data_IF_921132032890
#
_entry.id   IF_921132032890
#
_cell.length_a   1.000
_cell.length_b   1.000
_cell.length_c   1.000
_cell.angle_alpha   90.00
_cell.angle_beta   90.00
_cell.angle_gamma   90.00
#
_symmetry.space_group_name_H-M   'P 1'
#
loop_
_entity.id
_entity.type
_entity.pdbx_description
1 polymer ?
#
# COMPACT_ATOMS: atom_id res chain seq x y z
N UNK A 1 -5.58 -3.88 15.68
CA UNK A 1 -4.03 -3.99 15.09
C UNK A 1 -3.04 -4.94 15.19
N UNK A 2 -2.89 -5.56 16.68
CA UNK A 2 -2.39 -6.75 17.15
C UNK A 2 -2.29 -7.86 16.11
N UNK A 3 -3.86 -8.45 15.78
CA UNK A 3 -4.04 -9.53 15.16
C UNK A 3 -3.45 -9.55 13.80
N UNK A 4 -3.59 -7.90 13.14
CA UNK A 4 -2.73 -7.85 11.71
C UNK A 4 -1.40 -8.36 12.03
N UNK A 5 -0.61 -7.52 12.71
CA UNK A 5 0.76 -8.33 12.80
C UNK A 5 1.31 -9.80 12.99
N UNK A 6 0.07 -10.58 13.76
CA UNK A 6 0.77 -11.70 14.13
C UNK A 6 -0.06 -12.54 12.97
N UNK A 7 -0.42 -12.01 12.15
CA UNK A 7 -1.04 -12.46 10.56
C UNK A 7 0.40 -12.76 9.66
N UNK A 8 0.55 -11.14 9.81
CA UNK A 8 1.20 -10.71 8.41
C UNK A 8 3.00 -11.07 8.63
N UNK A 9 3.09 -10.55 9.59
CA UNK A 9 4.67 -10.79 10.43
C UNK A 9 5.43 -11.94 10.98
N UNK A 10 4.23 -12.63 11.62
CA UNK A 10 4.70 -13.38 12.10
C UNK A 10 4.36 -15.35 11.55
N UNK A 11 2.75 -14.86 10.77
CA UNK A 11 2.70 -15.99 10.12
C UNK A 11 1.64 -16.68 10.50
N UNK A 12 0.77 -15.93 11.50
CA UNK A 12 -0.18 -16.85 11.95
C UNK A 12 -1.38 -17.39 10.63
N UNK A 13 -2.42 -17.80 10.93
CA UNK A 13 -3.64 -18.08 10.09
C UNK A 13 -4.64 -16.58 10.45
N UNK A 14 -4.86 -16.08 9.73
CA UNK A 14 -6.19 -15.20 10.29
C UNK A 14 -6.83 -15.50 11.73
N UNK A 15 -7.67 -16.76 11.74
CA UNK A 15 -8.00 -16.99 13.26
C UNK A 15 -7.55 -17.31 13.95
N UNK A 16 -6.20 -17.59 13.82
CA UNK A 16 -4.93 -17.95 14.80
C UNK A 16 -4.73 -16.67 15.93
N UNK A 17 -4.27 -15.61 14.72
CA UNK A 17 -3.75 -14.48 15.00
C UNK A 17 -4.82 -13.23 15.59
N UNK A 18 -6.41 -13.40 15.29
CA UNK A 18 -7.20 -12.92 16.02
C UNK A 18 -7.21 -13.39 17.46
N UNK A 19 -7.75 -14.77 17.60
CA UNK A 19 -7.48 -15.63 18.98
C UNK A 19 -6.46 -14.95 19.82
N UNK A 20 -5.49 -14.92 19.17
CA UNK A 20 -3.96 -14.87 20.25
C UNK A 20 -4.32 -13.38 20.66
N UNK A 21 -4.53 -12.76 19.65
CA UNK A 21 -4.16 -11.03 19.76
C UNK A 21 -5.85 -10.64 21.16
N UNK A 22 -6.51 -11.40 21.30
CA UNK A 22 -7.39 -11.27 22.47
C UNK A 22 -7.11 -11.24 23.75
N UNK A 23 -5.79 -11.99 23.83
CA UNK A 23 -5.24 -12.31 25.40
C UNK A 23 -4.88 -10.89 25.74
N UNK A 24 -4.45 -9.57 25.17
CA UNK A 24 -3.71 -8.66 25.57
C UNK A 24 -4.83 -7.42 25.24
N UNK A 25 -4.30 -6.57 26.40
CA UNK A 25 -5.68 -5.47 26.52
C UNK A 25 -4.88 -3.98 25.70
N UNK A 26 -3.28 -4.75 25.81
CA UNK A 26 -2.94 -3.72 25.07
C UNK A 26 -1.32 -4.12 24.67
N UNK A 27 -0.65 -2.98 23.68
CA UNK A 27 0.77 -3.47 23.21
C UNK A 27 1.58 -4.00 24.31
N UNK A 28 1.94 -3.15 25.33
CA UNK A 28 2.70 -3.59 26.46
C UNK A 28 2.55 -4.82 27.15
N UNK A 29 1.15 -5.22 27.17
CA UNK A 29 0.51 -6.60 27.67
C UNK A 29 1.72 -7.62 26.56
N UNK A 30 1.03 -7.54 25.64
CA UNK A 30 1.90 -8.38 24.45
C UNK A 30 3.15 -8.48 24.25
N UNK A 31 3.85 -7.36 24.57
CA UNK A 31 5.34 -7.47 24.75
C UNK A 31 6.32 -8.31 25.59
N UNK A 32 5.51 -8.18 27.12
CA UNK A 32 6.10 -8.41 28.45
C UNK A 32 5.84 -9.34 28.50
N UNK A 33 4.94 -10.75 27.99
CA UNK A 33 4.54 -11.52 28.08
C UNK A 33 5.58 -12.47 27.86
N UNK A 34 5.75 -13.50 28.61
CA UNK A 34 6.74 -14.47 28.95
C UNK A 34 6.35 -15.50 28.42
N UNK A 35 7.17 -16.56 27.46
CA UNK A 35 6.72 -17.86 26.91
C UNK A 35 5.82 -18.48 27.66
N UNK A 36 6.02 -18.84 28.97
CA UNK A 36 5.43 -19.76 29.69
C UNK A 36 4.19 -19.54 29.89
N UNK A 37 3.96 -18.14 29.42
CA UNK A 37 2.30 -17.59 30.26
C UNK A 37 1.77 -18.13 28.67
N UNK A 38 2.43 -17.57 27.10
CA UNK A 38 1.76 -18.04 26.27
C UNK A 38 1.72 -19.51 25.94
N UNK A 39 2.09 -20.36 26.62
CA UNK A 39 2.30 -21.97 26.29
C UNK A 39 0.88 -22.27 26.52
N UNK A 40 1.10 -21.48 28.02
CA UNK A 40 -0.33 -22.24 28.73
C UNK A 40 -2.08 -21.04 29.15
N UNK A 41 -2.27 -20.64 27.71
CA UNK A 41 -3.46 -19.89 27.08
C UNK A 41 -4.12 -20.91 27.59
N UNK A 42 -5.51 -20.56 28.95
CA UNK A 42 -6.60 -21.46 29.24
C UNK A 42 -8.11 -20.29 29.22
N UNK A 43 -9.42 -21.39 28.61
CA UNK A 43 -10.47 -20.78 28.76
C UNK A 43 -10.79 -20.24 30.38
N UNK A 44 -11.89 -19.33 30.39
CA UNK A 44 -12.54 -18.91 31.54
C UNK A 44 -12.81 -20.33 32.51
N UNK A 45 -12.83 -21.77 31.49
CA UNK A 45 -13.19 -23.06 32.54
C UNK A 45 -11.83 -24.00 32.24
N UNK A 46 -10.94 -23.12 32.44
CA UNK A 46 -9.49 -23.74 32.97
C UNK A 46 -9.81 -25.05 31.62
N UNK A 47 -10.10 -24.90 30.46
CA UNK A 47 -9.72 -25.37 29.56
C UNK A 47 -8.69 -24.79 28.47
N UNK A 48 -7.67 -25.80 27.83
CA UNK A 48 -7.05 -25.46 26.71
C UNK A 48 -7.46 -24.64 25.53
N UNK A 49 -7.28 -23.56 25.44
CA UNK A 49 -8.34 -22.72 24.27
C UNK A 49 -7.38 -22.64 23.10
N UNK A 50 -5.88 -23.03 22.97
CA UNK A 50 -5.21 -23.01 22.19
C UNK A 50 -3.47 -23.09 21.94
N UNK A 51 -3.39 -24.46 21.53
CA UNK A 51 -1.86 -24.65 21.73
C UNK A 51 -1.13 -24.16 20.62
N UNK A 52 0.04 -23.60 20.94
CA UNK A 52 1.18 -23.00 20.09
C UNK A 52 2.37 -24.35 20.06
N UNK A 53 3.07 -24.39 18.67
CA UNK A 53 4.43 -25.19 18.59
C UNK A 53 5.13 -24.34 18.87
N UNK A 54 6.68 -24.88 19.87
CA UNK A 54 7.19 -24.16 20.08
C UNK A 54 8.28 -23.04 19.35
N UNK A 55 8.08 -23.46 17.41
CA UNK A 55 7.89 -23.01 16.49
C UNK A 55 7.20 -21.63 16.76
N UNK A 56 5.81 -21.71 16.97
CA UNK A 56 4.79 -20.74 16.74
C UNK A 56 5.57 -19.48 17.80
N UNK A 57 6.09 -20.05 18.92
CA UNK A 57 6.53 -19.21 20.05
C UNK A 57 7.59 -18.48 20.06
N UNK A 58 8.45 -19.57 19.38
CA UNK A 58 9.99 -18.87 19.06
C UNK A 58 9.64 -17.69 18.29
N UNK A 59 8.85 -17.54 17.19
CA UNK A 59 8.51 -16.60 16.40
C UNK A 59 7.87 -15.02 16.78
N UNK A 60 7.00 -15.40 17.90
CA UNK A 60 6.23 -14.65 18.43
C UNK A 60 7.71 -13.86 19.65
N UNK A 61 8.24 -14.69 20.61
CA UNK A 61 9.55 -14.34 20.82
C UNK A 61 10.63 -13.40 19.86
N UNK A 62 10.69 -13.96 18.85
CA UNK A 62 11.25 -13.28 18.10
C UNK A 62 10.70 -11.58 17.47
N UNK A 63 9.21 -11.65 17.16
CA UNK A 63 8.92 -10.90 16.90
C UNK A 63 8.85 -9.22 18.05
N UNK A 64 8.50 -9.56 19.30
CA UNK A 64 8.22 -8.95 20.61
C UNK A 64 9.52 -8.46 20.74
N UNK A 65 11.01 -8.67 20.64
CA UNK A 65 12.34 -7.98 20.53
C UNK A 65 12.61 -7.65 19.37
N UNK A 66 11.99 -7.94 18.20
CA UNK A 66 12.42 -7.15 16.97
C UNK A 66 12.38 -5.23 16.74
N UNK A 67 11.45 -5.32 17.69
CA UNK A 67 11.37 -3.65 17.43
C UNK A 67 10.11 -3.30 16.63
N UNK A 68 9.35 -4.39 15.92
CA UNK A 68 8.26 -4.24 14.85
C UNK A 68 6.84 -4.05 15.90
N UNK A 69 6.89 -3.73 16.95
CA UNK A 69 5.87 -2.65 17.82
C UNK A 69 6.56 -1.83 18.87
N UNK A 70 6.09 -0.82 18.56
CA UNK A 70 6.31 0.35 20.04
C UNK A 70 5.69 0.63 20.89
N UNK A 71 5.53 0.58 22.14
CA UNK A 71 4.78 1.18 22.94
C UNK A 71 4.69 2.39 23.02
N UNK A 72 5.78 3.29 22.67
CA UNK A 72 6.00 4.87 22.39
C UNK A 72 4.68 5.08 21.50
N UNK A 73 4.26 4.35 20.17
CA UNK A 73 3.94 4.78 19.56
C UNK A 73 1.98 4.60 19.65
N UNK A 74 1.11 5.31 19.21
CA UNK A 74 -0.02 4.66 19.40
C UNK A 74 -0.73 3.38 18.56
N UNK A 75 -1.63 3.09 18.56
CA UNK A 75 -2.34 1.85 17.96
C UNK A 75 -2.23 2.11 16.46
N UNK A 76 -2.55 3.27 16.23
CA UNK A 76 -3.02 3.46 14.77
C UNK A 76 -1.73 3.78 14.30
N UNK A 77 -0.40 4.96 14.80
CA UNK A 77 0.57 4.39 14.32
C UNK A 77 1.49 3.17 14.40
N UNK A 78 1.28 2.08 15.48
CA UNK A 78 1.90 0.87 14.94
C UNK A 78 1.17 0.15 14.00
N UNK A 79 -0.02 0.47 13.55
CA UNK A 79 -0.34 -0.32 12.63
C UNK A 79 0.08 0.24 11.32
N UNK A 80 -0.10 1.53 11.02
CA UNK A 80 0.45 2.05 10.11
C UNK A 80 2.17 1.53 9.57
N UNK A 81 3.06 1.33 10.51
CA UNK A 81 4.07 1.17 10.68
C UNK A 81 4.21 -0.77 10.22
N UNK A 82 3.05 -1.42 10.69
CA UNK A 82 3.35 -2.92 10.09
C UNK A 82 2.87 -2.87 8.50
N UNK A 83 1.55 -2.11 8.26
CA UNK A 83 1.00 -1.92 7.02
C UNK A 83 2.21 -1.97 5.53
N UNK A 84 3.05 -0.68 6.27
CA UNK A 84 4.28 -0.32 5.81
C UNK A 84 5.23 -1.18 5.47
N UNK A 85 5.53 -2.06 6.23
CA UNK A 85 6.73 -3.16 6.33
C UNK A 85 6.07 -4.08 5.46
N UNK A 86 4.80 -4.73 5.42
CA UNK A 86 4.17 -4.92 4.54
C UNK A 86 4.58 -4.50 3.27
N UNK A 87 3.75 -3.82 2.67
CA UNK A 87 3.78 -3.40 1.45
C UNK A 87 5.32 -3.03 1.13
N UNK A 88 6.55 -2.68 1.72
CA UNK A 88 7.71 -2.99 1.62
C UNK A 88 8.37 -4.25 1.09
N UNK A 89 7.84 -5.24 1.87
CA UNK A 89 8.52 -6.41 1.85
C UNK A 89 7.69 -6.97 0.55
N UNK A 90 6.27 -6.90 0.25
CA UNK A 90 5.90 -7.37 -0.69
C UNK A 90 6.55 -7.01 -2.04
N UNK A 91 6.86 -5.94 -2.10
CA UNK A 91 7.86 -5.23 -3.32
C UNK A 91 9.01 -5.91 -3.26
N UNK A 92 9.29 -5.92 -2.70
CA UNK A 92 11.18 -6.89 -2.04
C UNK A 92 10.71 -8.13 -2.87
N UNK A 93 10.10 -8.84 -2.32
CA UNK A 93 9.77 -10.21 -2.62
C UNK A 93 9.13 -10.59 -4.27
N UNK A 94 8.05 -9.63 -4.75
CA UNK A 94 7.81 -9.20 -6.23
C UNK A 94 8.96 -9.25 -7.48
N UNK A 95 10.12 -8.20 -6.45
CA UNK A 95 11.29 -7.82 -7.59
C UNK A 95 11.99 -9.23 -7.37
N UNK A 96 12.54 -9.61 -6.64
CA UNK A 96 13.62 -10.63 -6.79
C UNK A 96 12.59 -12.26 -6.95
N UNK A 97 11.50 -12.02 -7.45
CA UNK A 97 10.56 -13.30 -8.09
C UNK A 97 10.35 -13.31 -9.51
N UNK A 98 10.88 -12.23 -9.79
CA UNK A 98 10.35 -11.77 -10.90
C UNK A 98 11.60 -12.15 -11.97
N UNK A 99 10.95 -12.69 -13.21
CA UNK A 99 12.04 -13.76 -14.13
C UNK A 99 11.45 -13.28 -15.82
N UNK A 100 12.52 -13.72 -16.44
CA UNK A 100 12.53 -13.13 -17.81
C UNK A 100 10.95 -13.98 -18.49
N UNK A 101 10.48 -14.88 -18.03
CA UNK A 101 9.22 -15.36 -18.48
C UNK A 101 8.06 -14.31 -18.07
N UNK A 102 8.32 -13.72 -17.18
CA UNK A 102 7.21 -12.60 -16.61
C UNK A 102 7.37 -11.19 -17.49
N UNK A 103 8.61 -10.88 -18.32
CA UNK A 103 8.64 -9.38 -19.06
C UNK A 103 7.66 -10.15 -20.34
N UNK A 104 7.02 -8.84 -20.39
CA UNK A 104 6.45 -8.63 -21.92
C UNK A 104 6.81 -7.67 -22.54
N UNK A 105 7.52 -7.62 -23.29
CA UNK A 105 8.33 -6.69 -23.97
C UNK A 105 7.99 -6.65 -25.69
N UNK A 106 7.29 -5.25 -25.81
CA UNK A 106 6.93 -4.78 -26.88
C UNK A 106 7.76 -4.73 -28.42
N UNK A 107 8.07 -6.11 -28.67
CA UNK A 107 9.19 -5.51 -30.24
C UNK A 107 9.38 -4.53 -30.70
N UNK A 108 8.04 -3.63 -31.32
CA UNK A 108 8.22 -2.06 -31.84
C UNK A 108 8.85 -1.37 -30.83
N UNK A 109 8.45 -1.13 -29.34
CA UNK A 109 9.62 -0.49 -28.43
C UNK A 109 10.65 -1.23 -29.15
N UNK A 110 11.18 -2.20 -28.29
CA UNK A 110 12.55 -2.46 -28.94
C UNK A 110 13.44 -1.78 -29.89
N UNK A 111 12.71 -1.93 -30.87
CA UNK A 111 13.04 -1.03 -32.49
C UNK A 111 12.90 -0.13 -32.20
N UNK A 112 11.78 1.27 -31.61
CA UNK A 112 11.69 2.16 -32.08
C UNK A 112 12.87 3.21 -30.91
N UNK A 113 13.16 2.83 -29.91
CA UNK A 113 13.81 3.12 -28.54
C UNK A 113 15.20 2.46 -29.24
N UNK A 114 15.29 2.09 -30.18
CA UNK A 114 16.87 1.32 -30.59
C UNK A 114 17.67 0.72 -29.15
N UNK A 115 16.86 -0.35 -28.64
CA UNK A 115 17.46 -1.26 -27.83
C UNK A 115 18.46 -1.99 -28.20
N UNK A 116 19.18 -1.79 -28.66
CA UNK A 116 20.53 -2.39 -29.22
C UNK A 116 21.77 -3.38 -28.61
N UNK A 117 21.30 -3.47 -27.42
CA UNK A 117 21.84 -4.37 -26.19
C UNK A 117 21.11 -4.78 -25.93
N UNK A 118 21.14 -6.15 -25.33
CA UNK A 118 20.80 -7.48 -23.99
C UNK A 118 20.41 -6.71 -22.93
N UNK A 119 21.49 -5.74 -22.42
CA UNK A 119 21.23 -5.12 -20.96
C UNK A 119 19.72 -4.32 -21.64
N UNK A 120 19.99 -3.39 -22.22
CA UNK A 120 19.05 -2.36 -22.29
C UNK A 120 17.68 -2.65 -23.03
N UNK A 121 17.57 -3.74 -23.28
CA UNK A 121 16.47 -4.30 -23.56
C UNK A 121 15.82 -5.27 -22.15
N UNK A 122 16.23 -6.03 -21.85
CA UNK A 122 16.47 -5.95 -20.16
C UNK A 122 15.73 -5.29 -18.83
N UNK A 123 16.94 -4.27 -18.37
CA UNK A 123 16.58 -3.20 -17.97
C UNK A 123 15.36 -2.87 -18.19
N UNK A 124 15.19 -1.59 -19.45
CA UNK A 124 13.88 -1.20 -19.43
C UNK A 124 12.61 -2.01 -19.04
N UNK A 125 12.32 -3.28 -19.51
CA UNK A 125 11.39 -4.07 -19.51
C UNK A 125 11.40 -4.58 -17.70
N UNK A 126 12.26 -5.19 -17.71
CA UNK A 126 12.69 -4.92 -15.68
C UNK A 126 11.78 -4.10 -15.24
N UNK A 127 12.46 -2.69 -15.31
CA UNK A 127 11.75 -1.59 -14.87
C UNK A 127 10.56 -1.56 -14.85
N UNK A 128 9.86 -1.86 -16.24
CA UNK A 128 8.93 -1.64 -16.13
C UNK A 128 7.61 -2.50 -15.49
N UNK A 129 7.84 -3.53 -15.56
CA UNK A 129 7.15 -4.71 -15.12
C UNK A 129 7.67 -4.02 -13.58
N UNK A 130 8.19 -3.99 -12.97
CA UNK A 130 8.55 -4.04 -11.47
C UNK A 130 7.69 -2.85 -11.08
N UNK A 131 7.59 -1.52 -11.79
CA UNK A 131 7.45 0.01 -11.39
C UNK A 131 5.77 -0.19 -11.87
N UNK A 132 5.08 -1.38 -12.82
CA UNK A 132 3.71 -1.39 -12.81
C UNK A 132 3.14 -2.22 -11.83
N UNK A 133 3.56 -3.22 -11.46
CA UNK A 133 3.75 -3.83 -10.38
C UNK A 133 3.09 -2.98 -8.71
N UNK A 134 4.68 -2.13 -8.39
CA UNK A 134 4.56 -1.22 -7.10
C UNK A 134 3.63 -0.01 -7.59
N UNK A 135 3.00 0.65 -8.83
CA UNK A 135 1.67 1.26 -8.74
C UNK A 135 0.78 0.60 -8.29
N UNK A 136 0.61 -0.34 -8.70
CA UNK A 136 -0.89 -1.11 -8.56
C UNK A 136 -0.64 -1.42 -7.51
N UNK A 137 0.23 -1.78 -6.71
CA UNK A 137 0.31 -2.58 -5.17
C UNK A 137 0.02 -0.71 -4.10
N UNK A 138 0.48 0.32 -4.80
CA UNK A 138 0.04 1.20 -4.24
C UNK A 138 -1.20 2.08 -3.56
N UNK A 139 -2.04 1.63 -4.89
CA UNK A 139 -2.96 2.43 -4.52
C UNK A 139 -3.75 1.40 -3.38
N UNK A 140 -3.77 0.36 -3.64
CA UNK A 140 -4.43 -0.35 -2.30
C UNK A 140 -3.90 0.08 -0.98
N UNK A 141 -2.44 -0.15 -1.29
CA UNK A 141 -1.70 0.73 0.42
C UNK A 141 -2.33 2.21 0.53
N UNK A 142 -2.41 3.05 0.07
CA UNK A 142 -2.84 4.42 -0.03
C UNK A 142 -4.28 4.37 0.96
N UNK A 143 -4.94 3.38 0.49
CA UNK A 143 -6.21 2.86 0.77
C UNK A 143 -6.20 2.50 2.32
N UNK A 144 -5.19 2.30 2.63
CA UNK A 144 -5.08 1.10 3.91
C UNK A 144 -4.75 2.59 5.15
N UNK A 145 -3.44 3.45 4.54
CA UNK A 145 -2.83 4.33 5.01
C UNK A 145 -4.07 5.78 5.62
N UNK A 146 -4.75 5.87 4.56
CA UNK A 146 -5.98 6.88 4.86
C UNK A 146 -7.17 6.32 6.30
N UNK A 147 -7.19 4.85 6.21
CA UNK A 147 -7.79 4.46 7.05
C UNK A 147 -7.37 4.57 8.43
N UNK A 148 -6.36 5.01 8.58
CA UNK A 148 -4.98 5.00 9.48
C UNK A 148 -4.80 6.45 10.26
N UNK A 149 -5.59 6.89 9.29
CA UNK A 149 -5.65 8.80 9.62
C UNK A 149 -6.43 8.95 11.18
N UNK A 150 -7.75 8.19 11.25
CA UNK A 150 -8.18 8.81 12.67
C UNK A 150 -9.47 7.28 12.59
N UNK A 151 -9.65 7.64 14.00
CA UNK A 151 -10.96 6.74 14.16
C UNK A 151 -12.46 7.01 14.05
N UNK A 152 -12.60 8.27 12.97
CA UNK A 152 -14.04 8.47 12.70
C UNK A 152 -13.90 8.23 10.97
N UNK A 153 -13.15 7.32 10.49
CA UNK A 153 -12.98 6.99 9.39
C UNK A 153 -13.16 5.24 8.71
N UNK A 154 -14.10 5.03 8.00
CA UNK A 154 -14.50 3.71 7.46
C UNK A 154 -14.67 4.02 5.99
N UNK A 155 -14.40 2.49 5.50
CA UNK A 155 -15.10 2.20 4.40
C UNK A 155 -16.47 2.22 4.60
N UNK A 156 -17.17 2.64 3.66
CA UNK A 156 -18.93 2.63 3.44
C UNK A 156 -19.34 1.02 3.39
N UNK A 157 -19.95 0.51 3.75
CA UNK A 157 -20.76 -1.02 3.18
C UNK A 157 -21.12 -1.35 2.08
N UNK A 158 -20.79 -2.06 1.33
CA UNK A 158 -21.21 -2.88 0.05
C UNK A 158 -22.71 -1.84 -0.49
N UNK A 159 -23.44 -1.54 0.36
CA UNK A 159 -24.72 -1.29 -0.22
C UNK A 159 -24.71 0.00 -0.51
N UNK A 160 -24.27 0.68 0.33
CA UNK A 160 -24.00 2.28 0.56
C UNK A 160 -22.70 2.78 -0.35
N UNK A 161 -21.90 1.84 -0.69
CA UNK A 161 -20.59 2.50 -1.32
C UNK A 161 -21.00 3.07 -2.54
N UNK A 162 -21.04 2.94 -3.23
CA UNK A 162 -21.68 3.83 -4.87
C UNK A 162 -20.92 4.10 -5.63
N UNK A 163 -19.47 3.12 -5.41
CA UNK A 163 -18.24 3.95 -5.67
C UNK A 163 -17.28 4.35 -4.99
N UNK A 164 -17.93 5.16 -3.55
CA UNK A 164 -17.02 5.66 -2.90
C UNK A 164 -16.17 5.22 -2.20
N UNK A 165 -14.67 5.24 -1.79
CA UNK A 165 -13.94 4.76 -1.13
C UNK A 165 -13.38 4.73 0.44
N UNK A 166 -14.11 6.32 0.49
CA UNK A 166 -14.29 6.03 2.56
C UNK A 166 -15.24 7.51 2.97
N UNK A 167 -15.78 6.91 3.88
CA UNK A 167 -16.89 7.85 4.98
C UNK A 167 -16.34 8.44 6.02
N UNK A 168 -15.99 9.73 6.26
CA UNK A 168 -15.54 10.51 7.48
C UNK A 168 -16.97 10.72 8.58
N UNK A 169 -17.06 10.64 9.50
CA UNK A 169 -17.97 11.26 10.18
C UNK A 169 -17.67 11.92 11.21
N UNK A 170 -18.29 13.06 11.21
CA UNK A 170 -17.82 14.47 12.32
C UNK A 170 -18.47 14.16 13.70
N UNK A 171 -17.54 15.32 14.56
CA UNK A 171 -18.13 14.78 16.06
C UNK A 171 -19.15 15.31 16.51
N UNK A 172 -20.02 15.85 15.37
CA UNK A 172 -21.64 16.35 14.82
C UNK A 172 -22.74 15.41 14.39
N UNK A 173 -22.06 13.96 13.89
CA UNK A 173 -22.73 13.13 13.19
C UNK A 173 -22.84 13.21 11.57
N UNK A 174 -22.44 14.25 11.31
CA UNK A 174 -22.34 14.23 10.07
C UNK A 174 -21.55 13.38 9.25
N UNK A 175 -22.17 12.68 8.28
CA UNK A 175 -21.66 11.76 7.25
C UNK A 175 -20.55 12.56 6.19
N UNK A 176 -19.43 12.49 5.63
CA UNK A 176 -18.58 13.34 4.73
C UNK A 176 -17.95 12.07 3.71
N UNK A 177 -18.41 11.82 2.33
CA UNK A 177 -18.22 10.87 1.52
C UNK A 177 -16.75 11.62 0.26
N UNK A 178 -16.01 10.46 1.05
CA UNK A 178 -14.99 10.96 -0.30
C UNK A 178 -14.65 9.60 -1.61
N UNK A 179 -14.08 9.98 -2.35
CA UNK A 179 -13.39 9.14 -3.83
C UNK A 179 -12.39 9.88 -3.32
N UNK A 180 -11.27 8.54 -3.91
CA UNK A 180 -9.94 8.37 -3.72
C UNK A 180 -9.42 8.55 -4.83
N UNK A 181 -8.36 9.30 -4.99
CA UNK A 181 -7.43 9.06 -5.96
C UNK A 181 -5.97 9.24 -5.62
N UNK A 182 -5.09 8.59 -6.38
CA UNK A 182 -3.70 8.78 -5.84
C UNK A 182 -2.71 10.15 -6.30
N UNK A 183 -2.77 10.61 -7.49
CA UNK A 183 -2.88 11.41 -8.06
C UNK A 183 -3.84 12.57 -8.93
N UNK A 184 -3.60 13.95 -8.87
CA UNK A 184 -3.94 14.94 -9.94
C UNK A 184 -3.73 14.45 -11.45
N UNK A 185 -3.70 13.60 -11.76
CA UNK A 185 -3.65 13.14 -13.10
C UNK A 185 -3.98 12.18 -13.71
N UNK A 186 -4.78 11.27 -12.90
CA UNK A 186 -5.97 9.82 -13.24
C UNK A 186 -7.67 10.02 -13.25
N UNK A 187 -7.81 11.39 -13.30
CA UNK A 187 -9.18 11.37 -14.03
C UNK A 187 -9.52 12.23 -15.09
N UNK A 188 -9.94 11.18 -15.95
CA UNK A 188 -10.77 11.91 -17.57
C UNK A 188 -12.02 12.81 -17.12
N UNK A 189 -12.54 13.17 -18.11
CA UNK A 189 -13.80 14.09 -18.17
C UNK A 189 -15.20 13.59 -17.32
N UNK A 190 -14.88 12.50 -18.23
CA UNK A 190 -16.76 11.31 -17.67
C UNK A 190 -16.56 11.01 -16.36
N UNK A 191 -15.63 10.50 -15.72
CA UNK A 191 -15.06 10.25 -14.12
C UNK A 191 -15.25 11.70 -13.45
N UNK A 192 -15.21 12.75 -13.68
CA UNK A 192 -15.30 14.23 -13.31
C UNK A 192 -17.06 14.24 -13.23
N UNK A 193 -16.86 14.17 -14.42
CA UNK A 193 -18.96 14.44 -14.30
C UNK A 193 -20.16 13.79 -13.77
N UNK A 194 -19.12 12.36 -13.43
CA UNK A 194 -19.83 10.94 -13.08
C UNK A 194 -20.11 11.36 -11.28
N UNK A 195 -18.78 12.50 -11.12
CA UNK A 195 -18.75 12.42 -9.76
C UNK A 195 -19.25 14.05 -9.12
N UNK A 196 -19.39 14.66 -10.12
CA UNK A 196 -20.37 15.85 -10.27
C UNK A 196 -21.42 15.36 -9.52
N UNK A 197 -21.95 14.76 -10.04
CA UNK A 197 -23.29 14.04 -9.79
C UNK A 197 -23.91 13.29 -8.63
N UNK A 198 -22.53 12.57 -8.26
CA UNK A 198 -22.60 12.05 -7.11
C UNK A 198 -22.59 13.04 -5.94
N UNK A 199 -21.83 13.80 -5.79
CA UNK A 199 -21.49 14.66 -5.23
C UNK A 199 -22.78 15.53 -4.61
N UNK A 200 -23.72 15.77 -5.68
CA UNK A 200 -24.81 16.75 -5.61
C UNK A 200 -25.98 15.65 -4.94
N UNK A 201 -25.90 13.91 -6.00
CA UNK A 201 -26.79 13.26 -4.59
C UNK A 201 -26.59 13.14 -3.41
N UNK A 202 -24.76 13.41 -2.17
CA UNK A 202 -25.04 13.35 -1.13
C UNK A 202 -25.46 14.75 -0.95
N UNK A 203 -25.25 15.93 -1.47
CA UNK A 203 -25.67 17.24 -0.86
C UNK A 203 -26.75 17.17 -0.68
N UNK A 204 -28.19 16.36 -1.93
CA UNK A 204 -29.48 16.51 -1.51
C UNK A 204 -29.88 15.61 -0.42
N UNK A 205 -28.97 14.70 0.17
CA UNK A 205 -29.09 13.81 1.20
C UNK A 205 -28.86 14.51 2.44
N UNK A 206 -28.83 16.18 2.51
CA UNK A 206 -27.96 16.56 3.75
C UNK A 206 -26.57 16.44 3.98
N UNK A 207 -25.88 15.10 3.32
CA UNK A 207 -24.14 14.93 3.37
C UNK A 207 -23.77 15.75 2.66
N UNK A 208 -22.28 15.62 2.88
CA UNK A 208 -21.04 16.30 1.85
C UNK A 208 -20.47 14.96 1.02
N UNK A 209 -20.20 15.23 -0.27
CA UNK A 209 -18.73 14.79 -1.08
C UNK A 209 -18.08 15.35 -1.66
N UNK A 210 -16.80 14.32 -1.24
CA UNK A 210 -15.36 15.57 -1.89
C UNK A 210 -14.62 14.29 -2.64
N UNK A 211 -13.77 14.79 -4.15
CA UNK A 211 -12.68 14.00 -4.22
C UNK A 211 -11.80 14.45 -3.79
N UNK A 212 -11.01 13.00 -3.20
CA UNK A 212 -9.43 13.75 -2.31
C UNK A 212 -8.45 12.79 -3.48
N UNK A 213 -7.41 13.67 -3.42
CA UNK A 213 -5.80 13.31 -4.25
C UNK A 213 -5.20 13.48 -3.06
N UNK A 214 -4.41 12.34 -3.21
CA UNK A 214 -3.52 11.84 -1.96
C UNK A 214 -2.40 12.45 -1.74
N UNK A 215 -1.66 13.18 -2.97
CA UNK A 215 -0.24 13.71 -3.63
C UNK A 215 -0.90 14.83 -4.72
N UNK A 216 -0.05 16.00 -4.50
CA UNK A 216 -0.06 16.95 -5.31
C UNK A 216 -0.17 18.36 -5.06
N UNK A 217 -0.46 19.10 -5.71
CA UNK A 217 -0.98 20.87 -5.19
C UNK A 217 -1.96 21.40 -6.12
N UNK A 218 -2.85 22.33 -5.13
CA UNK A 218 -3.66 22.97 -5.89
C UNK A 218 -3.57 23.53 -7.43
N UNK A 219 -2.20 24.25 -7.17
CA UNK A 219 -1.57 24.77 -7.87
C UNK A 219 -0.87 24.47 -9.45
N UNK A 220 -0.70 22.75 -9.13
CA UNK A 220 -0.56 22.22 -10.56
C UNK A 220 -1.27 22.45 -11.42
N UNK A 221 -0.64 22.69 -12.55
CA UNK A 221 -1.02 22.73 -13.97
C UNK A 221 -1.13 21.02 -14.36
N UNK A 222 -2.33 20.58 -14.40
CA UNK A 222 -2.40 19.02 -14.41
C UNK A 222 -3.86 19.07 -15.54
N UNK A 223 -3.58 18.20 -16.48
CA UNK A 223 -5.11 18.11 -16.65
C UNK A 223 -6.17 17.72 -16.26
N UNK A 224 -6.33 17.05 -15.05
CA UNK A 224 -7.76 16.53 -14.58
C UNK A 224 -7.74 17.92 -13.61
N UNK A 225 -6.63 18.71 -12.43
CA UNK A 225 -7.02 20.15 -12.77
C UNK A 225 -7.81 20.89 -13.29
N UNK A 226 -7.00 21.30 -14.67
CA UNK A 226 -7.94 21.69 -15.84
C UNK A 226 -9.23 21.30 -16.11
N UNK A 227 -9.50 20.07 -16.16
CA UNK A 227 -10.89 19.61 -16.35
C UNK A 227 -11.91 19.87 -15.02
N UNK A 228 -11.28 19.60 -14.06
CA UNK A 228 -12.13 19.99 -12.89
C UNK A 228 -12.50 21.10 -12.45
N UNK A 229 -11.78 22.88 -13.16
CA UNK A 229 -12.15 23.75 -13.39
C UNK A 229 -13.33 23.79 -14.30
N UNK A 230 -13.54 22.66 -15.16
CA UNK A 230 -14.39 22.96 -16.51
C UNK A 230 -15.42 22.49 -16.11
N UNK A 231 -15.77 21.21 -15.55
CA UNK A 231 -16.88 20.73 -15.12
C UNK A 231 -17.12 20.34 -13.93
N UNK A 232 -16.33 20.57 -12.98
CA UNK A 232 -17.05 20.44 -11.55
C UNK A 232 -16.81 21.58 -10.99
N UNK A 233 -18.63 22.24 -10.80
CA UNK A 233 -19.26 23.31 -10.15
C UNK A 233 -18.13 23.20 -8.78
N UNK A 234 -18.01 24.84 -8.77
CA UNK A 234 -17.12 24.82 -6.82
C UNK A 234 -16.20 23.73 -6.73
N UNK A 235 -15.07 23.28 -8.16
CA UNK A 235 -14.11 22.62 -7.23
C UNK A 235 -13.66 23.19 -6.18
N UNK A 236 -13.35 24.02 -6.27
CA UNK A 236 -12.47 24.35 -4.90
C UNK A 236 -12.68 24.03 -3.62
N UNK A 237 -13.82 24.06 -3.30
CA UNK A 237 -14.83 23.60 -2.22
C UNK A 237 -15.08 21.81 -2.47
N UNK A 238 -14.84 21.14 -3.06
CA UNK A 238 -15.74 19.75 -3.60
C UNK A 238 -14.05 19.26 -3.87
N UNK A 239 -13.06 19.67 -3.79
CA UNK A 239 -11.71 18.85 -3.84
C UNK A 239 -10.64 19.09 -2.42
N UNK A 240 -9.88 17.72 -2.51
CA UNK A 240 -9.24 18.30 -1.37
C UNK A 240 -7.53 17.66 -1.52
N UNK A 241 -6.82 18.17 -2.31
CA UNK A 241 -5.00 17.94 -2.88
C UNK A 241 -4.65 17.78 -1.81
N UNK A 242 -3.36 16.61 -1.69
CA UNK A 242 -2.30 16.37 -1.26
C UNK A 242 -2.50 16.78 0.25
N UNK A 243 -1.75 18.02 0.59
CA UNK A 243 -2.17 17.84 2.29
C UNK A 243 -3.22 18.35 3.16
N UNK A 244 -4.29 19.08 1.90
CA UNK A 244 -5.86 19.54 2.39
C UNK A 244 -5.64 18.20 2.39
N UNK A 245 -6.10 17.27 1.92
CA UNK A 245 -6.86 15.83 2.48
C UNK A 245 -6.32 14.90 3.54
N UNK A 246 -5.03 15.24 3.75
CA UNK A 246 -4.54 14.56 5.09
C UNK A 246 -4.66 15.28 6.25
N UNK A 247 -4.43 16.71 6.18
CA UNK A 247 -5.03 16.99 7.52
C UNK A 247 -6.87 17.48 8.04
N UNK A 248 -7.34 17.73 6.48
CA UNK A 248 -8.83 17.59 7.20
C UNK A 248 -8.99 16.12 7.41
N UNK A 249 -8.18 14.89 6.75
CA UNK A 249 -8.95 13.14 7.73
C UNK A 249 -7.80 13.40 9.44
N UNK A 250 -7.03 13.58 9.50
CA UNK A 250 -6.36 13.49 10.67
C UNK A 250 -6.44 14.47 11.45
N UNK A 251 -7.41 16.00 11.31
CA UNK A 251 -7.57 17.15 12.45
C UNK A 251 -6.24 17.30 12.49
N UNK A 252 -4.75 17.06 12.00
CA UNK A 252 -3.36 17.35 12.49
C UNK A 252 -2.78 17.80 11.35
N UNK A 253 -2.44 19.28 11.60
CA UNK A 253 -1.39 19.39 10.41
C UNK A 253 -0.10 18.85 10.15
N UNK A 254 0.50 18.39 11.40
CA UNK A 254 1.83 18.06 11.20
C UNK A 254 1.86 16.45 11.03
N UNK A 255 0.36 15.27 10.53
CA UNK A 255 0.58 13.77 10.54
C UNK A 255 0.77 13.74 9.27
N UNK A 256 0.94 14.81 8.11
CA UNK A 256 1.75 13.89 7.30
C UNK A 256 3.19 14.10 7.41
N UNK A 257 3.84 14.80 8.00
CA UNK A 257 5.34 14.58 8.01
C UNK A 257 5.41 13.15 9.01
N UNK A 258 4.42 13.17 10.21
CA UNK A 258 4.61 11.62 11.10
C UNK A 258 4.57 10.50 10.34
N UNK A 259 3.21 10.48 9.15
CA UNK A 259 3.26 9.63 8.23
C UNK A 259 4.85 9.14 7.42
N UNK A 260 5.07 10.14 6.57
CA UNK A 260 6.45 9.96 5.95
C UNK A 260 7.79 9.51 6.83
N UNK A 261 7.61 9.92 8.06
CA UNK A 261 8.88 9.43 9.17
C UNK A 261 8.48 8.12 9.20
N UNK A 262 7.41 7.38 9.68
CA UNK A 262 6.90 6.17 9.83
C UNK A 262 7.20 5.50 8.60
N UNK A 263 6.68 5.91 7.82
CA UNK A 263 6.83 4.95 6.17
C UNK A 263 8.54 4.49 6.06
N UNK A 264 9.64 5.82 6.10
CA UNK A 264 10.79 5.85 6.25
C UNK A 264 11.21 4.86 6.96
N UNK A 265 11.20 5.09 8.44
CA UNK A 265 11.96 3.83 9.16
C UNK A 265 10.71 2.42 9.20
N UNK A 266 10.01 2.15 8.61
CA UNK A 266 9.11 0.74 8.06
C UNK A 266 10.00 0.55 7.46
N UNK A 267 10.30 1.20 6.01
CA UNK A 267 10.96 0.49 4.87
C UNK A 267 12.92 0.34 4.84
N UNK A 268 12.89 0.67 5.90
CA UNK A 268 14.50 0.81 6.74
C UNK A 268 14.32 -0.87 7.42
N UNK A 269 13.63 -0.90 8.13
CA UNK A 269 13.32 -2.45 8.69
C UNK A 269 13.48 -3.10 7.79
N UNK A 270 13.35 -2.83 6.39
CA UNK A 270 12.70 -4.45 5.38
C UNK A 270 14.05 -4.34 4.46
N UNK A 271 14.57 -3.29 4.15
CA UNK A 271 15.84 -3.21 3.24
C UNK A 271 17.16 -2.90 4.08
N UNK A 272 17.11 -2.64 5.11
CA UNK A 272 18.28 -2.38 5.33
C UNK A 272 19.12 -1.15 4.76
N UNK A 273 20.12 -1.16 4.76
CA UNK A 273 21.24 -0.01 3.88
C UNK A 273 20.38 0.26 2.51
N UNK A 274 19.87 -0.61 1.61
CA UNK A 274 19.60 -0.98 0.17
C UNK A 274 18.62 0.00 -0.21
N UNK A 275 18.08 0.15 -1.49
CA UNK A 275 16.96 0.49 -1.83
C UNK A 275 16.00 -0.15 -2.85
N UNK A 276 14.71 -0.24 -2.96
CA UNK A 276 13.90 -1.03 -4.34
C UNK A 276 14.97 -0.78 -5.75
N UNK A 277 15.31 0.31 -5.94
CA UNK A 277 15.69 0.57 -6.75
C UNK A 277 17.15 -0.22 -7.44
N UNK A 278 18.02 -0.48 -6.23
CA UNK A 278 19.34 -1.64 -5.62
C UNK A 278 18.61 -2.72 -6.23
N UNK A 279 17.62 -3.40 -5.81
CA UNK A 279 17.19 -4.50 -5.80
C UNK A 279 16.15 -4.65 -7.51
N UNK A 280 16.32 -3.34 -7.80
CA UNK A 280 15.52 -3.82 -9.40
C UNK A 280 17.09 -3.94 -10.08
N UNK A 281 18.06 -3.03 -10.21
CA UNK A 281 19.33 -3.13 -10.74
C UNK A 281 20.09 -4.59 -10.61
N UNK A 282 19.75 -5.88 -9.30
CA UNK A 282 20.30 -7.03 -8.80
C UNK A 282 19.66 -7.70 -9.97
N UNK A 283 18.27 -7.42 -9.68
CA UNK A 283 16.98 -8.53 -10.76
C UNK A 283 17.28 -8.62 -12.01
N UNK A 284 17.56 -7.20 -12.88
CA UNK A 284 17.92 -7.02 -13.95
C UNK A 284 19.43 -8.02 -14.33
N UNK A 285 20.47 -7.77 -13.50
CA UNK A 285 21.50 -8.42 -14.18
C UNK A 285 21.14 -10.06 -13.97
N UNK A 286 20.44 -10.44 -12.57
CA UNK A 286 20.01 -11.97 -13.16
C UNK A 286 19.39 -11.93 -14.51
N UNK A 287 18.29 -11.69 -14.74
CA UNK A 287 16.99 -11.88 -15.94
C UNK A 287 18.15 -11.67 -17.21
N UNK A 288 18.70 -11.18 -17.27
CA UNK A 288 19.43 -10.88 -18.41
C UNK A 288 20.72 -11.78 -18.54
N UNK A 289 21.27 -12.83 -17.22
CA UNK A 289 21.86 -13.31 -17.77
C UNK A 289 21.14 -15.03 -17.79
N UNK A 290 19.56 -15.09 -17.64
CA UNK A 290 19.03 -16.05 -17.75
C UNK A 290 18.54 -15.93 -19.67
N UNK A 291 18.01 -14.45 -20.16
CA UNK A 291 18.02 -13.66 -21.12
C UNK A 291 19.57 -14.69 -22.54
N UNK A 292 20.26 -14.10 -21.96
CA UNK A 292 21.67 -14.40 -22.32
C UNK A 292 22.33 -16.24 -22.99
N UNK A 293 21.54 -17.05 -21.65
CA UNK A 293 21.67 -18.48 -21.92
C UNK A 293 20.37 -19.02 -22.70
N UNK A 294 19.08 -17.76 -22.39
CA UNK A 294 18.17 -18.86 -23.58
C UNK A 294 18.20 -18.29 -24.89
N UNK A 295 18.14 -17.13 -25.52
CA UNK A 295 18.06 -16.33 -26.34
C UNK A 295 19.51 -16.16 -27.40
N UNK A 296 20.60 -16.12 -26.42
CA UNK A 296 22.11 -15.64 -27.16
C UNK A 296 21.60 -13.40 -26.33
N UNK A 297 23.64 -13.71 -26.85
CA UNK A 297 23.64 -12.17 -26.61
C UNK A 297 23.98 -11.52 -27.49
N UNK A 298 23.84 -9.85 -27.67
CA UNK A 298 24.28 -8.84 -28.41
C UNK A 298 22.50 -8.83 -29.35
N UNK A 299 22.71 -8.08 -31.00
CA UNK A 299 21.82 -7.76 -31.78
C UNK A 299 21.47 -9.13 -32.19
N UNK A 300 22.09 -10.36 -31.91
CA UNK A 300 21.62 -11.51 -32.64
C UNK A 300 20.80 -12.14 -31.33
N UNK A 301 20.94 -12.31 -30.43
CA UNK A 301 20.32 -12.72 -28.88
C UNK A 301 18.86 -11.45 -28.90
N UNK A 302 18.99 -10.59 -29.19
CA UNK A 302 17.87 -9.89 -29.09
C UNK A 302 16.72 -10.17 -30.68
N UNK A 303 17.27 -10.07 -31.40
CA UNK A 303 16.78 -10.86 -33.16
C UNK A 303 16.22 -12.30 -32.22
N UNK A 304 16.63 -12.98 -31.91
CA UNK A 304 15.92 -14.55 -31.48
C UNK A 304 14.63 -14.06 -30.31
N UNK A 305 14.86 -13.42 -29.34
CA UNK A 305 14.02 -12.93 -28.64
C UNK A 305 12.85 -12.54 -29.18
N UNK A 306 13.04 -11.48 -30.33
CA UNK A 306 11.74 -10.77 -31.02
C UNK A 306 10.72 -11.71 -31.62
N UNK A 307 11.64 -12.74 -32.39
CA UNK A 307 10.97 -14.15 -33.40
C UNK A 307 10.17 -14.95 -32.19
N UNK A 308 10.86 -15.22 -30.77
CA UNK A 308 10.15 -15.83 -29.92
C UNK A 308 8.85 -15.07 -29.63
N UNK A 309 8.60 -14.05 -29.64
CA UNK A 309 7.52 -13.02 -28.78
C UNK A 309 6.16 -12.80 -29.88
N UNK A 310 6.76 -12.46 -31.49
CA UNK A 310 6.70 -12.08 -32.51
C UNK A 310 6.31 -12.67 -33.83
#
# INVERSE_FOLDING_TARGET
MLAYALEKEVGFSKKRARSLASYFANIEDFLNVEEQRIKNIKSVSGQTTFRLTDDEIARISAFQISGGLSPQLTVAENYLAIISRVFTKTQLDMVRKLSLADLNPNPFLIRALNLDTTEKVVRLNVYMAATRSIVTSMGFFVEKLLLTTSDNLEKPNKRESGGWDLVKTTSEGERIWLQIKSGSNNMDKDQIEYWAKKIQEKANEGERGYIGFTYGKRTNNTVTIGLLKQVLPEWEMKTLIGRELWDFLSEDPDYSSQVFTILRESAQKILDQHSISEEIEECTKRITQEFVQKYGDGTQGISNYMEAIF
#
